data_IF_989542191065
#
_entry.id   IF_989542191065
#
_cell.length_a   1.000
_cell.length_b   1.000
_cell.length_c   1.000
_cell.angle_alpha   90.00
_cell.angle_beta   90.00
_cell.angle_gamma   90.00
#
_symmetry.space_group_name_H-M   'P 1'
#
loop_
_entity.id
_entity.type
_entity.pdbx_description
1 polymer ?
#
# COMPACT_ATOMS: atom_id res chain seq x y z
N UNK A 1 18.93 -28.51 7.76
CA UNK A 1 19.26 -26.72 7.00
C UNK A 1 18.03 -26.40 5.98
N UNK A 2 17.63 -27.83 4.39
CA UNK A 2 17.35 -27.18 3.89
C UNK A 2 15.97 -27.32 3.81
N UNK A 3 15.36 -27.66 4.37
CA UNK A 3 13.94 -27.00 4.78
C UNK A 3 13.59 -25.92 4.55
N UNK A 4 14.41 -25.17 5.67
CA UNK A 4 13.84 -23.52 6.32
C UNK A 4 14.73 -22.29 4.99
N UNK A 5 15.67 -23.21 3.74
CA UNK A 5 16.01 -22.47 2.80
C UNK A 5 15.24 -22.19 1.93
N UNK A 6 14.30 -23.35 1.34
CA UNK A 6 12.44 -23.72 0.45
C UNK A 6 11.91 -22.78 1.01
N UNK A 7 12.09 -22.89 2.55
CA UNK A 7 10.66 -22.11 2.81
C UNK A 7 10.86 -20.42 2.76
N UNK A 8 12.18 -19.98 2.95
CA UNK A 8 12.71 -18.80 3.01
C UNK A 8 12.53 -18.25 1.17
N UNK A 9 12.83 -19.51 -0.14
CA UNK A 9 12.81 -18.95 -1.19
C UNK A 9 11.31 -18.77 -1.66
N UNK A 10 10.37 -19.77 -0.92
CA UNK A 10 9.17 -20.06 -1.54
C UNK A 10 8.19 -18.49 -1.12
N UNK A 11 8.84 -17.58 0.00
CA UNK A 11 8.35 -16.59 1.19
C UNK A 11 8.75 -15.64 0.17
N UNK A 12 10.27 -15.35 -0.16
CA UNK A 12 11.39 -14.37 -0.71
C UNK A 12 10.16 -14.33 -1.92
N UNK A 13 10.06 -15.48 -3.09
CA UNK A 13 9.79 -15.36 -4.37
C UNK A 13 8.26 -15.08 -4.51
N UNK A 14 7.23 -15.90 -3.35
CA UNK A 14 5.70 -14.83 -3.25
C UNK A 14 5.85 -13.82 -2.53
N UNK A 15 6.68 -13.06 -2.20
CA UNK A 15 6.86 -11.65 -1.70
C UNK A 15 7.83 -11.03 -3.15
N UNK A 16 8.50 -11.31 -3.93
CA UNK A 16 9.04 -10.56 -4.98
C UNK A 16 8.07 -10.83 -6.05
N UNK A 17 7.23 -11.56 -6.36
CA UNK A 17 6.20 -11.91 -7.59
C UNK A 17 5.02 -10.70 -6.84
N UNK A 18 4.97 -10.85 -5.47
CA UNK A 18 3.90 -10.06 -5.13
C UNK A 18 4.01 -8.52 -4.88
N UNK A 19 5.42 -8.31 -4.73
CA UNK A 19 6.14 -7.33 -4.28
C UNK A 19 6.21 -6.41 -6.48
N UNK A 20 6.49 -7.42 -7.39
CA UNK A 20 6.47 -6.79 -8.28
C UNK A 20 5.19 -6.34 -9.10
N UNK A 21 3.95 -7.04 -8.57
CA UNK A 21 2.34 -6.83 -9.02
C UNK A 21 2.19 -5.41 -8.10
N UNK A 22 2.73 -4.89 -6.61
CA UNK A 22 2.48 -3.78 -6.05
C UNK A 22 3.67 -2.52 -7.03
N UNK A 23 4.52 -2.96 -7.50
CA UNK A 23 5.45 -2.10 -7.95
C UNK A 23 4.38 -1.59 -9.54
N UNK A 24 4.00 -2.46 -9.97
CA UNK A 24 3.49 -2.10 -11.39
C UNK A 24 2.04 -1.35 -11.20
N UNK A 25 1.65 -1.13 -9.70
CA UNK A 25 0.45 -0.31 -9.26
C UNK A 25 1.34 0.61 -9.39
N UNK A 26 2.05 0.94 -8.21
CA UNK A 26 2.80 2.00 -7.88
C UNK A 26 3.36 2.68 -8.71
N UNK A 27 3.92 2.08 -9.30
CA UNK A 27 4.40 2.77 -11.07
C UNK A 27 3.27 3.87 -11.82
N UNK A 28 1.88 3.07 -11.37
CA UNK A 28 0.64 3.95 -12.36
C UNK A 28 0.04 4.75 -11.54
N UNK A 29 0.18 4.61 -10.41
CA UNK A 29 -0.34 5.98 -8.96
C UNK A 29 0.82 7.44 -8.98
N UNK A 30 2.28 6.83 -8.69
CA UNK A 30 3.35 7.33 -9.03
C UNK A 30 3.41 8.86 -10.34
N UNK A 31 3.03 7.68 -11.51
CA UNK A 31 2.91 8.50 -12.74
C UNK A 31 1.58 10.00 -12.47
N UNK A 32 0.78 9.86 -11.58
CA UNK A 32 0.65 11.33 -12.09
C UNK A 32 0.59 11.91 -10.33
N UNK A 33 1.33 11.48 -9.39
CA UNK A 33 2.11 12.73 -8.22
C UNK A 33 3.24 13.03 -8.33
N UNK A 34 4.52 11.86 -9.23
CA UNK A 34 5.49 12.48 -9.53
C UNK A 34 5.32 13.56 -10.91
N UNK A 35 4.55 14.40 -11.68
CA UNK A 35 4.39 14.99 -12.11
C UNK A 35 4.23 16.18 -11.22
N UNK A 36 3.96 15.84 -10.59
CA UNK A 36 3.76 17.86 -9.25
C UNK A 36 5.33 18.12 -8.54
N UNK A 37 5.54 16.47 -7.97
CA UNK A 37 7.17 16.90 -7.38
C UNK A 37 7.88 17.18 -8.28
N UNK A 38 8.13 16.66 -9.84
CA UNK A 38 9.56 17.34 -10.47
C UNK A 38 9.61 18.73 -10.20
N UNK A 39 8.63 19.50 -9.67
CA UNK A 39 8.86 20.64 -9.99
C UNK A 39 9.63 21.60 -7.90
N UNK A 40 10.08 20.66 -7.38
CA UNK A 40 10.46 20.91 -5.55
C UNK A 40 11.60 20.35 -5.29
N UNK A 41 11.70 18.97 -5.97
CA UNK A 41 13.37 17.95 -5.27
C UNK A 41 14.45 18.39 -6.92
N UNK A 42 14.00 18.08 -7.55
CA UNK A 42 15.59 18.20 -8.63
C UNK A 42 15.83 16.83 -8.42
N UNK A 43 15.14 15.88 -8.78
CA UNK A 43 15.76 14.27 -8.67
C UNK A 43 14.88 13.60 -9.85
N UNK A 44 15.80 12.49 -10.16
CA UNK A 44 15.41 12.03 -11.49
C UNK A 44 14.43 11.22 -10.95
N UNK A 45 13.15 10.82 -12.27
CA UNK A 45 12.39 10.18 -12.15
C UNK A 45 12.26 8.56 -11.34
N UNK A 46 13.71 8.38 -11.70
CA UNK A 46 14.47 6.60 -11.47
C UNK A 46 15.15 6.76 -9.71
N UNK A 47 15.51 7.51 -9.78
CA UNK A 47 15.84 7.61 -7.59
C UNK A 47 14.60 7.51 -6.76
N UNK A 48 13.44 8.56 -7.43
CA UNK A 48 12.22 8.75 -5.92
C UNK A 48 12.09 7.14 -6.48
N UNK A 49 11.85 6.11 -7.51
CA UNK A 49 11.25 5.53 -7.42
C UNK A 49 12.46 4.25 -6.62
N UNK A 50 12.92 4.20 -7.01
CA UNK A 50 14.50 3.50 -6.54
C UNK A 50 14.02 3.07 -4.64
N UNK A 51 13.77 4.56 -4.00
CA UNK A 51 13.53 5.22 -2.90
C UNK A 51 12.48 4.18 -1.95
N UNK A 52 11.26 4.77 -2.44
CA UNK A 52 10.03 4.04 -2.36
C UNK A 52 10.06 2.57 -1.91
N UNK A 53 10.79 1.65 -3.23
CA UNK A 53 11.05 0.06 -3.60
C UNK A 53 12.13 -0.37 -1.83
N UNK A 54 13.34 0.29 -1.42
CA UNK A 54 13.72 -0.14 -0.84
C UNK A 54 13.00 0.13 0.85
N UNK A 55 12.22 1.07 0.77
CA UNK A 55 11.37 1.23 2.05
C UNK A 55 10.39 0.31 2.17
N UNK A 56 9.95 -0.22 1.34
CA UNK A 56 8.78 -1.53 0.93
C UNK A 56 9.19 -2.75 1.91
N UNK A 57 10.67 -2.88 1.29
CA UNK A 57 11.81 -4.22 1.97
C UNK A 57 11.83 -3.83 2.67
N UNK A 58 12.30 -2.83 3.59
CA UNK A 58 12.99 -2.48 4.63
C UNK A 58 11.98 -3.02 5.87
N UNK A 59 10.60 -2.15 5.56
CA UNK A 59 9.56 -2.49 6.10
C UNK A 59 9.04 -3.63 6.60
N UNK A 60 8.58 -4.52 5.43
CA UNK A 60 7.86 -6.29 5.32
C UNK A 60 8.79 -6.33 5.88
N UNK A 61 10.02 -6.58 5.58
CA UNK A 61 11.40 -7.94 5.95
C UNK A 61 11.81 -7.34 7.85
N UNK A 62 11.56 -5.93 8.45
CA UNK A 62 12.07 -5.72 9.63
C UNK A 62 11.02 -5.65 10.42
N UNK A 63 9.34 -5.73 9.97
CA UNK A 63 8.30 -5.53 10.77
C UNK A 63 7.79 -7.32 10.79
N UNK A 64 8.51 -7.70 10.55
CA UNK A 64 8.25 -9.46 11.05
C UNK A 64 6.42 -9.66 10.79
N UNK A 65 5.90 -8.99 9.88
CA UNK A 65 3.89 -9.40 9.86
C UNK A 65 3.60 -8.82 10.93
N UNK A 66 4.07 -8.23 11.67
CA UNK A 66 3.38 -7.34 12.68
C UNK A 66 2.68 -5.74 11.93
N UNK A 67 1.62 -5.40 12.45
CA UNK A 67 1.02 -4.46 11.57
C UNK A 67 1.52 -2.96 12.03
N UNK A 68 1.30 -2.70 13.33
CA UNK A 68 2.18 -1.50 14.26
C UNK A 68 3.82 -1.17 13.81
N UNK A 69 4.31 -2.80 13.77
CA UNK A 69 5.62 -2.21 13.86
C UNK A 69 6.29 -1.84 12.10
N UNK A 70 5.71 -2.83 11.51
CA UNK A 70 5.86 -2.39 9.78
C UNK A 70 5.31 -1.17 9.31
N UNK A 71 4.41 -0.30 9.81
CA UNK A 71 3.76 0.95 9.96
C UNK A 71 4.50 1.49 10.66
N UNK A 72 5.95 1.50 11.45
CA UNK A 72 6.76 2.31 12.26
C UNK A 72 7.59 2.57 11.56
N UNK A 73 7.88 1.37 10.87
CA UNK A 73 9.43 1.30 9.87
C UNK A 73 9.08 2.48 8.79
N UNK A 74 7.81 2.11 8.19
CA UNK A 74 7.49 2.68 7.00
C UNK A 74 7.65 4.03 6.66
N UNK A 75 6.81 4.50 7.96
CA UNK A 75 6.57 5.73 8.31
C UNK A 75 8.33 6.88 8.66
N UNK A 76 9.05 5.92 8.97
CA UNK A 76 10.58 6.50 9.20
C UNK A 76 11.28 6.42 8.10
N UNK A 77 10.96 5.95 7.48
CA UNK A 77 11.73 5.70 5.73
C UNK A 77 11.33 7.37 5.11
N UNK A 78 10.59 8.27 5.58
CA UNK A 78 10.45 9.57 5.64
C UNK A 78 10.20 10.13 4.27
N UNK A 79 10.55 9.34 3.01
CA UNK A 79 10.47 9.81 1.93
C UNK A 79 8.83 9.35 1.25
N UNK A 80 7.51 10.14 0.85
CA UNK A 80 6.07 9.76 0.57
C UNK A 80 5.98 8.33 1.42
N UNK A 81 6.25 8.62 2.83
CA UNK A 81 5.30 7.59 3.90
C UNK A 81 4.34 7.07 3.46
N UNK A 82 3.25 8.42 2.80
CA UNK A 82 1.72 7.66 2.78
C UNK A 82 1.60 7.33 1.91
N UNK A 83 1.89 7.27 0.68
CA UNK A 83 1.84 6.56 -0.76
C UNK A 83 2.49 5.02 -0.17
N UNK A 84 3.86 4.85 0.37
CA UNK A 84 4.40 4.22 0.74
C UNK A 84 3.69 2.71 1.79
N UNK A 85 2.84 3.47 2.55
CA UNK A 85 2.32 3.15 3.72
C UNK A 85 1.43 2.63 2.65
N UNK A 86 0.53 3.22 2.06
CA UNK A 86 -0.44 2.79 1.24
C UNK A 86 -0.79 1.71 0.45
N UNK A 87 0.41 1.31 0.24
CA UNK A 87 0.72 0.28 -0.93
C UNK A 87 0.87 -1.07 0.33
N UNK A 88 1.53 -1.09 1.17
CA UNK A 88 2.14 -1.80 2.36
C UNK A 88 1.58 -2.22 3.43
N UNK A 89 0.43 -1.43 3.64
CA UNK A 89 -0.23 -1.56 4.98
C UNK A 89 -1.91 -2.95 4.32
N UNK A 90 -2.33 -2.57 3.00
CA UNK A 90 -3.65 -3.38 2.62
C UNK A 90 -3.02 -4.35 2.86
N UNK A 91 -1.99 -4.60 2.22
CA UNK A 91 -0.91 -6.18 2.05
C UNK A 91 -0.91 -6.93 3.25
N UNK A 92 -0.63 -6.03 3.82
CA UNK A 92 -0.65 -6.97 5.40
C UNK A 92 -1.83 -7.42 5.74
N UNK A 93 -2.73 -6.26 5.86
CA UNK A 93 -3.84 -6.68 6.27
C UNK A 93 -5.11 -7.40 6.03
N UNK A 94 -4.68 -7.88 4.66
CA UNK A 94 -5.35 -9.30 3.80
C UNK A 94 -4.81 -9.89 3.75
N UNK A 95 -2.94 -10.05 4.28
CA UNK A 95 -2.55 -11.22 4.74
C UNK A 95 -2.85 -11.90 5.80
N UNK A 96 -2.53 -11.09 7.00
CA UNK A 96 -3.42 -11.48 8.27
C UNK A 96 -4.76 -11.70 9.03
N UNK A 97 -5.72 -10.63 7.66
CA UNK A 97 -6.89 -10.73 8.51
C UNK A 97 -7.17 -9.11 8.93
N UNK A 98 -8.37 -8.74 9.13
CA UNK A 98 -9.10 -7.76 9.41
C UNK A 98 -8.76 -7.53 10.90
N UNK A 99 -8.43 -8.17 12.04
CA UNK A 99 -8.17 -8.62 13.13
C UNK A 99 -6.49 -8.23 13.60
N UNK A 100 -5.97 -8.31 12.54
CA UNK A 100 -4.12 -7.80 12.57
C UNK A 100 -4.22 -6.30 12.61
N UNK A 101 -5.05 -5.65 12.32
CA UNK A 101 -4.88 -3.78 12.69
C UNK A 101 -5.72 -3.45 13.61
N UNK A 102 -4.87 -2.81 14.41
CA UNK A 102 -4.99 -2.48 16.12
C UNK A 102 -6.56 -1.24 15.87
N UNK A 103 -7.19 -1.57 16.75
CA UNK A 103 -8.26 -0.73 16.86
C UNK A 103 -8.34 0.96 16.99
N UNK A 104 -7.22 1.47 17.39
CA UNK A 104 -6.53 2.34 17.47
C UNK A 104 -6.37 3.12 15.85
N UNK A 105 -6.27 2.54 14.61
CA UNK A 105 -6.47 3.06 13.72
C UNK A 105 -7.58 2.77 12.46
N UNK A 106 -8.58 2.16 13.86
CA UNK A 106 -10.31 1.96 13.05
C UNK A 106 -10.75 2.67 13.51
N UNK A 107 -11.07 4.19 13.57
CA UNK A 107 -11.55 5.20 14.13
C UNK A 107 -12.83 5.19 13.42
N UNK A 108 -14.12 5.43 14.10
CA UNK A 108 -15.43 5.95 13.34
C UNK A 108 -15.28 7.05 12.93
N UNK A 109 -14.60 8.31 12.81
CA UNK A 109 -13.71 9.17 12.11
C UNK A 109 -13.55 8.88 10.52
N UNK A 110 -13.17 8.03 10.56
CA UNK A 110 -12.61 7.46 8.84
C UNK A 110 -13.93 6.52 7.91
N UNK A 111 -15.59 6.58 8.53
CA UNK A 111 -16.59 6.11 8.13
C UNK A 111 -17.13 6.81 6.95
N UNK A 112 -16.92 8.15 6.16
CA UNK A 112 -17.51 9.01 5.78
C UNK A 112 -16.06 9.68 5.49
N UNK A 113 -15.89 10.00 3.42
CA UNK A 113 -14.49 10.42 2.99
C UNK A 113 -15.35 12.19 2.75
N UNK A 114 -14.77 13.16 3.19
CA UNK A 114 -15.42 14.17 2.45
C UNK A 114 -14.27 14.36 1.56
N UNK A 115 -14.54 14.22 -0.37
CA UNK A 115 -13.87 14.50 -1.29
C UNK A 115 -13.97 15.73 -1.84
N UNK A 116 -13.06 15.97 -2.89
CA UNK A 116 -13.29 17.32 -3.52
C UNK A 116 -14.31 16.98 -4.87
N UNK A 117 -14.75 15.89 -4.93
CA UNK A 117 -15.66 15.22 -6.08
C UNK A 117 -16.85 16.49 -6.24
N UNK A 118 -17.57 16.70 -7.21
CA UNK A 118 -19.13 17.23 -7.36
C UNK A 118 -20.25 16.53 -6.89
N UNK A 119 -21.05 16.85 -6.31
CA UNK A 119 -22.43 16.46 -6.60
C UNK A 119 -22.67 14.92 -5.31
N UNK A 120 -23.08 13.62 -5.77
CA UNK A 120 -22.82 12.45 -4.55
C UNK A 120 -22.14 11.90 -4.37
N UNK A 121 -20.22 12.38 -4.62
CA UNK A 121 -19.78 11.97 -4.12
C UNK A 121 -18.62 13.32 -3.36
N UNK A 122 -19.22 14.14 -2.97
CA UNK A 122 -18.43 15.49 -2.04
C UNK A 122 -18.65 14.42 -0.94
N UNK A 123 -19.17 13.72 -0.22
CA UNK A 123 -19.67 12.88 1.08
C UNK A 123 -19.52 11.47 0.47
N UNK A 124 -19.21 10.32 0.77
CA UNK A 124 -19.06 9.44 0.39
C UNK A 124 -18.96 8.50 1.90
N UNK A 125 -19.52 7.71 1.89
CA UNK A 125 -19.42 6.55 3.02
C UNK A 125 -18.16 5.71 2.76
N UNK A 126 -17.43 5.19 3.68
CA UNK A 126 -16.20 4.55 3.09
C UNK A 126 -16.94 2.97 2.96
N UNK A 127 -18.13 2.76 3.62
CA UNK A 127 -18.53 1.19 2.94
C UNK A 127 -19.20 1.09 1.80
N UNK A 128 -19.49 2.38 1.23
CA UNK A 128 -20.17 2.25 -0.19
C UNK A 128 -19.33 2.57 -0.82
N UNK A 129 -17.98 3.33 -0.40
CA UNK A 129 -16.49 2.83 -1.57
C UNK A 129 -16.35 1.98 -1.16
N UNK A 130 -15.96 1.09 -0.36
CA UNK A 130 -16.10 -0.36 -0.57
C UNK A 130 -16.99 -1.37 -1.31
N UNK A 131 -18.00 -1.34 -1.10
CA UNK A 131 -19.05 -1.60 -2.38
C UNK A 131 -18.51 -1.64 -2.97
N UNK A 132 -18.27 -0.34 -3.77
CA UNK A 132 -18.20 0.00 -5.34
C UNK A 132 -16.97 -0.24 -5.70
N UNK A 133 -15.96 -1.03 -5.24
CA UNK A 133 -14.37 -1.10 -5.42
C UNK A 133 -14.58 -2.72 -5.79
N UNK A 134 -15.42 -3.49 -4.67
CA UNK A 134 -15.72 -5.28 -5.21
C UNK A 134 -16.48 -5.21 -6.02
N UNK A 135 -17.52 -4.52 -6.33
CA UNK A 135 -18.36 -4.82 -7.63
C UNK A 135 -17.39 -4.22 -8.55
N UNK A 136 -16.41 -3.38 -8.72
CA UNK A 136 -15.90 -2.96 -10.05
C UNK A 136 -14.68 -4.18 -10.08
N UNK A 137 -14.35 -4.55 -9.29
CA UNK A 137 -13.42 -5.97 -9.58
C UNK A 137 -14.09 -7.08 -9.74
N UNK A 138 -15.04 -7.48 -9.16
CA UNK A 138 -16.13 -8.66 -9.56
C UNK A 138 -16.30 -8.51 -11.41
N UNK A 139 -16.55 -6.95 -11.93
CA UNK A 139 -16.75 -7.09 -12.88
C UNK A 139 -15.82 -6.78 -13.55
N UNK A 140 -14.68 -6.83 -13.64
CA UNK A 140 -13.45 -7.40 -14.35
C UNK A 140 -13.45 -8.57 -14.70
N UNK A 141 -13.35 -9.34 -13.78
CA UNK A 141 -13.10 -10.76 -13.65
C UNK A 141 -13.84 -11.55 -15.17
N UNK A 142 -15.40 -10.91 -15.28
CA UNK A 142 -16.31 -11.61 -15.91
C UNK A 142 -15.86 -11.11 -17.51
N UNK A 143 -14.85 -10.06 -17.95
CA UNK A 143 -14.72 -9.53 -18.59
C UNK A 143 -13.38 -10.41 -19.82
#
# INVERSE_FOLDING_TARGET
MDSLWAMMNVVLDSAILFMASTMAFSVFMSTELVASSNIMMGESRSDALAIATCCLIIAGYYGKGDFTETLHIITMCGLDADCNAGVLMPVLGISKGIGSIPERYMRPVFGTLTTYMRGDYSEIPLDRLVDMTVAAAAGARKR
#
